data_IF_009549823560
#
_entry.id   IF_009549823560
#
_cell.length_a   1.000
_cell.length_b   1.000
_cell.length_c   1.000
_cell.angle_alpha   90.00
_cell.angle_beta   90.00
_cell.angle_gamma   90.00
#
_symmetry.space_group_name_H-M   'P 1'
#
loop_
_entity.id
_entity.type
_entity.pdbx_description
1 polymer ?
#
# COMPACT_ATOMS: atom_id res chain seq x y z
N UNK A 1 -2.79 6.36 11.68
CA UNK A 1 -2.32 4.67 10.72
C UNK A 1 -3.65 4.25 10.02
N UNK A 2 -3.76 3.85 9.03
CA UNK A 2 -4.70 2.81 8.23
C UNK A 2 -4.11 2.02 7.64
N UNK A 3 -4.89 0.63 7.36
CA UNK A 3 -4.70 -0.61 6.48
C UNK A 3 -6.15 -0.86 5.84
N UNK A 4 -5.75 -1.06 4.66
CA UNK A 4 -6.53 -1.63 3.49
C UNK A 4 -6.39 -2.25 2.44
N UNK A 5 -7.35 -3.68 2.14
CA UNK A 5 -6.98 -4.25 1.40
C UNK A 5 -6.66 -3.95 0.19
N UNK A 6 -6.15 -4.45 -0.97
CA UNK A 6 -6.54 -3.77 -2.52
C UNK A 6 -6.98 -5.51 -3.13
N UNK A 7 -7.38 -4.96 -4.28
CA UNK A 7 -7.93 -6.10 -4.92
C UNK A 7 -6.91 -6.99 -5.96
N UNK A 8 -6.75 -8.49 -5.43
CA UNK A 8 -5.41 -9.12 -5.83
C UNK A 8 -4.95 -10.24 -5.11
N UNK A 9 -3.43 -10.06 -5.58
CA UNK A 9 -2.84 -11.09 -4.65
C UNK A 9 -1.24 -10.16 -4.15
N UNK A 10 -0.73 -10.81 -3.47
CA UNK A 10 0.38 -10.16 -2.86
C UNK A 10 1.33 -9.64 -3.65
N UNK A 11 1.06 -9.92 -5.27
CA UNK A 11 1.76 -9.04 -6.84
C UNK A 11 1.21 -8.00 -6.51
N UNK A 12 -0.33 -8.03 -6.70
CA UNK A 12 -1.03 -6.41 -6.78
C UNK A 12 -0.90 -5.42 -6.03
N UNK A 13 -0.96 -5.83 -4.20
CA UNK A 13 -0.26 -5.03 -3.32
C UNK A 13 0.93 -4.76 -3.43
N UNK A 14 1.71 -5.29 -3.44
CA UNK A 14 3.49 -4.75 -3.77
C UNK A 14 3.47 -3.77 -4.81
N UNK A 15 2.69 -4.04 -5.95
CA UNK A 15 2.75 -3.20 -7.49
C UNK A 15 2.19 -2.05 -6.70
N UNK A 16 1.38 -1.99 -6.10
CA UNK A 16 0.41 -0.89 -5.80
C UNK A 16 1.19 0.13 -5.39
N UNK A 17 2.35 -0.40 -4.16
CA UNK A 17 2.83 0.26 -3.45
C UNK A 17 4.10 0.83 -4.28
N UNK A 18 4.68 -0.07 -5.00
CA UNK A 18 5.87 0.32 -5.79
C UNK A 18 5.69 1.56 -7.03
N UNK A 19 4.48 1.41 -7.01
CA UNK A 19 4.01 2.43 -8.46
C UNK A 19 4.01 3.91 -7.56
N UNK A 20 3.68 4.31 -6.35
CA UNK A 20 3.44 5.21 -5.95
C UNK A 20 4.77 5.98 -5.85
N UNK A 21 4.75 7.29 -6.48
CA UNK A 21 5.63 8.57 -6.73
C UNK A 21 5.88 9.70 -5.68
N UNK A 22 4.82 9.89 -4.75
CA UNK A 22 4.55 10.89 -4.04
C UNK A 22 4.87 9.67 -2.14
N UNK A 23 3.75 9.65 -2.05
CA UNK A 23 3.82 8.65 -0.86
C UNK A 23 5.43 7.22 -0.94
N UNK A 24 5.85 7.37 0.09
CA UNK A 24 7.15 7.28 0.44
C UNK A 24 7.30 5.27 0.64
N UNK A 25 8.21 4.51 -0.08
CA UNK A 25 7.71 3.13 0.97
C UNK A 25 8.84 2.63 1.54
N UNK A 26 8.16 3.61 2.90
CA UNK A 26 9.48 2.66 4.14
C UNK A 26 8.52 2.87 5.62
N UNK A 27 9.33 2.03 6.09
CA UNK A 27 8.98 1.44 7.61
C UNK A 27 9.11 2.54 8.43
N UNK A 28 8.13 3.56 8.42
CA UNK A 28 8.25 4.48 9.81
C UNK A 28 6.54 5.17 10.09
N UNK A 29 6.79 6.12 10.95
CA UNK A 29 5.46 6.35 11.33
C UNK A 29 4.99 7.80 11.96
N UNK A 30 4.61 8.61 11.41
CA UNK A 30 4.56 10.06 11.94
C UNK A 30 4.85 10.82 11.88
N UNK A 31 5.80 10.54 9.88
CA UNK A 31 6.71 11.58 9.61
C UNK A 31 5.57 12.63 8.87
N UNK A 32 6.10 13.80 8.62
CA UNK A 32 5.50 14.58 7.67
C UNK A 32 5.00 14.19 6.29
N UNK A 33 5.51 13.47 5.52
CA UNK A 33 5.22 12.91 4.44
C UNK A 33 4.68 11.38 4.76
N UNK A 34 3.81 11.16 3.67
CA UNK A 34 2.90 10.21 4.21
C UNK A 34 3.87 8.94 3.41
N UNK A 35 3.56 7.87 3.95
CA UNK A 35 4.07 6.52 3.44
C UNK A 35 2.94 5.24 3.60
N UNK A 36 3.39 4.27 2.81
CA UNK A 36 2.70 3.47 2.77
C UNK A 36 3.84 1.85 2.47
N UNK A 37 3.41 0.78 3.16
CA UNK A 37 4.41 -0.48 2.84
C UNK A 37 3.08 -1.63 2.59
N UNK A 38 3.62 -2.51 1.95
CA UNK A 38 2.82 -3.89 1.58
C UNK A 38 3.76 -5.18 2.86
N UNK A 39 3.04 -5.14 3.85
CA UNK A 39 3.99 -5.60 5.18
C UNK A 39 4.05 -7.31 4.56
N UNK A 40 3.44 -7.80 4.00
CA UNK A 40 3.19 -9.12 3.55
C UNK A 40 4.74 -9.20 2.43
N UNK A 41 4.96 -8.28 1.49
CA UNK A 41 6.13 -8.75 1.27
C UNK A 41 7.41 -7.47 1.51
N UNK A 42 7.58 -7.34 2.68
CA UNK A 42 8.16 -6.52 3.49
C UNK A 42 8.39 -6.74 4.90
N UNK A 43 8.21 -5.84 5.70
CA UNK A 43 8.13 -6.11 7.30
C UNK A 43 7.54 -7.79 8.11
N UNK A 44 7.09 -8.02 7.44
CA UNK A 44 6.33 -9.80 7.78
C UNK A 44 6.88 -10.74 6.82
N UNK A 45 8.23 -10.24 6.00
CA UNK A 45 8.34 -11.26 4.28
C UNK A 45 9.05 -12.26 5.26
N UNK A 46 9.33 -12.71 6.34
CA UNK A 46 10.47 -13.37 7.48
C UNK A 46 9.33 -14.34 7.92
N UNK A 47 8.11 -14.08 7.82
CA UNK A 47 7.40 -15.13 8.52
C UNK A 47 6.63 -16.38 7.19
N UNK A 48 6.18 -17.26 7.65
CA UNK A 48 5.55 -18.07 6.99
C UNK A 48 4.28 -17.66 6.28
N UNK A 49 3.62 -18.01 5.79
CA UNK A 49 2.36 -17.78 5.26
C UNK A 49 1.29 -17.55 6.11
N UNK A 50 1.15 -18.94 7.32
CA UNK A 50 0.03 -18.82 8.53
C UNK A 50 0.35 -18.34 9.42
N UNK A 51 1.77 -17.92 9.60
CA UNK A 51 2.18 -16.72 10.63
C UNK A 51 1.52 -15.34 10.34
N UNK A 52 1.99 -15.01 9.11
CA UNK A 52 1.57 -13.71 8.10
C UNK A 52 0.12 -13.73 8.63
N UNK A 53 -0.60 -14.60 8.20
CA UNK A 53 -2.08 -14.76 8.09
C UNK A 53 -2.95 -14.96 9.91
N UNK A 54 -1.88 -15.06 10.89
CA UNK A 54 -1.93 -15.11 12.19
C UNK A 54 -2.15 -14.12 12.89
N UNK A 55 -0.75 -13.32 12.10
CA UNK A 55 -0.60 -11.72 12.85
C UNK A 55 -1.69 -10.90 11.88
N UNK A 56 -3.04 -11.50 11.40
CA UNK A 56 -3.65 -10.01 10.76
C UNK A 56 -3.21 -9.84 9.48
N UNK A 57 -2.12 -10.08 8.97
CA UNK A 57 -1.34 -9.73 8.06
C UNK A 57 -1.96 -10.66 6.70
N UNK A 58 -2.69 -9.42 5.85
CA UNK A 58 -3.00 -10.70 4.44
C UNK A 58 -2.41 -10.12 3.28
N UNK A 59 -2.47 -10.80 2.28
CA UNK A 59 -1.91 -11.11 1.10
C UNK A 59 -1.84 -9.56 0.53
N UNK A 60 -3.21 -9.31 0.52
CA UNK A 60 -3.64 -7.92 -0.30
C UNK A 60 -3.41 -6.56 0.13
N UNK A 61 -2.68 -6.98 1.94
CA UNK A 61 -3.17 -5.66 2.86
C UNK A 61 -1.73 -4.37 2.39
N UNK A 62 -2.24 -3.20 2.72
CA UNK A 62 -1.29 -2.41 2.38
C UNK A 62 -1.70 -1.21 3.51
N UNK A 63 -0.88 -0.63 4.53
CA UNK A 63 -0.37 -0.30 5.56
C UNK A 63 -0.24 1.27 5.35
N UNK A 64 -1.03 2.24 5.61
CA UNK A 64 -0.83 3.43 5.53
C UNK A 64 -0.31 4.78 6.22
N UNK A 65 0.60 5.33 6.50
CA UNK A 65 0.71 6.61 7.15
C UNK A 65 0.80 7.75 6.47
N UNK A 66 -0.44 8.51 6.62
CA UNK A 66 -1.16 9.59 6.43
C UNK A 66 0.06 10.85 6.76
N UNK A 67 1.07 11.45 6.29
CA UNK A 67 1.38 12.48 6.21
C UNK A 67 0.10 13.92 6.07
N UNK A 68 1.22 15.37 5.46
CA UNK A 68 0.36 16.44 5.54
C UNK A 68 0.61 16.82 4.75
N UNK A 69 0.64 16.32 3.12
CA UNK A 69 0.44 16.77 1.94
C UNK A 69 -1.00 17.07 1.59
N UNK A 70 -1.02 17.73 0.17
CA UNK A 70 -2.35 18.40 -0.01
C UNK A 70 -2.92 16.88 -0.51
N UNK A 71 -4.69 16.90 0.07
CA UNK A 71 -5.09 15.79 -0.16
C UNK A 71 -5.43 15.02 -1.65
N UNK A 72 -5.84 16.09 -2.48
CA UNK A 72 -5.55 15.90 -4.20
C UNK A 72 -4.10 15.40 -4.53
N UNK A 73 -3.11 15.58 -3.68
CA UNK A 73 -1.78 15.05 -4.74
C UNK A 73 -2.13 13.79 -4.53
N UNK A 74 -2.08 13.61 -2.98
CA UNK A 74 -2.21 12.20 -2.33
C UNK A 74 -3.16 11.10 -3.11
N UNK A 75 -4.72 11.45 -3.31
CA UNK A 75 -5.45 11.25 -4.09
C UNK A 75 -4.92 10.76 -5.52
N UNK A 76 -4.11 11.72 -6.00
CA UNK A 76 -3.52 11.12 -7.53
C UNK A 76 -2.71 10.43 -7.58
N UNK A 77 -2.19 10.42 -6.64
CA UNK A 77 -0.80 9.49 -6.69
C UNK A 77 -1.32 7.79 -6.38
N UNK A 78 -2.26 7.57 -5.76
CA UNK A 78 -3.20 6.41 -5.43
C UNK A 78 -3.43 5.99 -6.69
N UNK A 79 -4.78 6.96 -7.39
CA UNK A 79 -5.11 6.81 -8.77
C UNK A 79 -3.98 6.30 -10.04
N UNK A 80 -3.15 7.48 -9.69
CA UNK A 80 -1.90 6.68 -11.00
C UNK A 80 -1.63 5.30 -10.82
N UNK A 81 -1.08 4.69 -9.50
CA UNK A 81 -0.64 3.87 -9.35
C UNK A 81 -1.95 2.34 -9.46
N UNK A 82 -3.00 3.09 -8.97
CA UNK A 82 -3.72 1.67 -9.66
C UNK A 82 -4.56 1.49 -10.60
N UNK A 83 -4.25 2.74 -11.40
CA UNK A 83 -4.63 2.60 -13.42
C UNK A 83 -3.22 2.02 -13.95
N UNK A 84 -2.20 1.93 -12.96
CA UNK A 84 -0.98 0.87 -13.45
C UNK A 84 -0.82 -0.41 -13.49
N UNK A 85 -1.82 -0.81 -12.43
CA UNK A 85 -1.88 -1.96 -11.50
C UNK A 85 -2.75 -2.88 -12.29
N UNK A 86 -4.20 -1.96 -12.47
CA UNK A 86 -5.67 -2.37 -13.10
C UNK A 86 -6.15 -2.25 -13.99
N UNK A 87 -5.28 -0.94 -14.57
CA UNK A 87 -5.86 -0.53 -16.42
C UNK A 87 -6.83 -0.25 -16.37
N UNK A 88 -7.30 0.59 -14.82
CA UNK A 88 -8.91 1.49 -15.10
C UNK A 88 -8.90 2.59 -15.64
N UNK A 89 -10.16 3.31 -16.39
CA UNK A 89 -10.61 4.75 -16.56
C UNK A 89 -11.11 4.91 -15.43
N UNK A 90 -11.93 4.68 -14.71
CA UNK A 90 -12.95 5.03 -13.85
C UNK A 90 -13.30 3.71 -13.01
N UNK A 91 -14.26 4.06 -12.00
CA UNK A 91 -14.39 3.04 -10.86
C UNK A 91 -15.99 2.09 -11.59
N UNK A 92 -16.42 0.79 -11.99
CA UNK A 92 -17.17 0.48 -11.67
C UNK A 92 -17.74 -0.84 -10.66
#
# INVERSE_FOLDING_TARGET
MLSIGVKGDASAGSKVVDGLKLVSSLANVGDARSLAIHPWSTTHEQLSDDERLASGVTEDMIRISVGIEHVDDSIADFEQSFKIVYGYPGLG
#
